data_IF_910457660476
#
_entry.id   IF_910457660476
#
_cell.length_a   1.000
_cell.length_b   1.000
_cell.length_c   1.000
_cell.angle_alpha   90.00
_cell.angle_beta   90.00
_cell.angle_gamma   90.00
#
_symmetry.space_group_name_H-M   'P 1'
#
loop_
_entity.id
_entity.type
_entity.pdbx_description
1 polymer ?
#
# COMPACT_ATOMS: atom_id res chain seq x y z
N UNK A 1 24.82 -33.74 -21.50
CA UNK A 1 24.68 -32.27 -21.74
C UNK A 1 22.88 -31.53 -20.85
N UNK A 2 21.97 -32.16 -21.45
CA UNK A 2 20.77 -31.98 -20.87
C UNK A 2 20.03 -31.95 -19.53
N UNK A 3 21.08 -32.42 -18.95
CA UNK A 3 20.80 -32.37 -17.30
C UNK A 3 21.31 -30.58 -16.80
N UNK A 4 22.22 -30.74 -16.96
CA UNK A 4 23.19 -28.91 -17.26
C UNK A 4 21.78 -28.02 -17.47
N UNK A 5 21.51 -27.99 -18.62
CA UNK A 5 20.39 -27.67 -19.15
C UNK A 5 19.24 -27.46 -18.37
N UNK A 6 18.75 -28.35 -17.53
CA UNK A 6 17.68 -28.37 -17.05
C UNK A 6 17.47 -27.46 -15.58
N UNK A 7 18.91 -28.02 -14.65
CA UNK A 7 19.21 -27.42 -13.67
C UNK A 7 19.26 -25.69 -14.07
N UNK A 8 20.01 -25.31 -15.39
CA UNK A 8 19.86 -23.92 -15.25
C UNK A 8 19.06 -23.51 -15.92
N UNK A 9 17.88 -23.97 -16.17
CA UNK A 9 16.54 -23.36 -16.38
C UNK A 9 15.58 -23.45 -15.36
N UNK A 10 15.81 -24.61 -14.46
CA UNK A 10 14.88 -24.45 -12.99
C UNK A 10 15.93 -23.67 -12.22
N UNK A 11 16.75 -23.17 -11.94
CA UNK A 11 17.61 -21.32 -11.95
C UNK A 11 17.11 -20.09 -12.11
N UNK A 12 17.10 -20.22 -13.86
CA UNK A 12 16.89 -18.81 -14.52
C UNK A 12 15.52 -18.31 -13.66
N UNK A 13 14.87 -20.07 -13.94
CA UNK A 13 13.14 -19.36 -13.96
C UNK A 13 12.92 -18.67 -11.90
N UNK A 14 13.81 -19.15 -11.01
CA UNK A 14 13.58 -18.63 -9.60
C UNK A 14 14.36 -17.41 -9.90
N UNK A 15 15.38 -17.11 -10.45
CA UNK A 15 16.28 -15.72 -10.79
C UNK A 15 15.26 -14.54 -11.15
N UNK A 16 14.86 -14.85 -12.17
CA UNK A 16 13.55 -13.92 -12.85
C UNK A 16 12.13 -13.40 -11.65
N UNK A 17 11.89 -14.54 -11.60
CA UNK A 17 10.72 -14.51 -10.41
C UNK A 17 11.08 -13.66 -9.08
N UNK A 18 12.45 -13.66 -8.73
CA UNK A 18 13.17 -12.77 -7.58
C UNK A 18 13.00 -11.38 -8.30
N UNK A 19 13.35 -11.45 -9.67
CA UNK A 19 13.82 -9.86 -9.74
C UNK A 19 12.51 -9.29 -10.04
N UNK A 20 11.65 -9.80 -10.51
CA UNK A 20 10.30 -9.58 -10.88
C UNK A 20 9.34 -9.29 -9.81
N UNK A 21 9.71 -9.46 -8.51
CA UNK A 21 9.45 -9.48 -7.32
C UNK A 21 9.65 -7.77 -6.62
N UNK A 22 11.29 -8.37 -6.61
CA UNK A 22 12.23 -6.75 -6.53
C UNK A 22 11.56 -5.94 -7.61
N UNK A 23 11.02 -5.65 -9.08
CA UNK A 23 10.92 -4.82 -9.28
C UNK A 23 9.55 -4.36 -9.18
N UNK A 24 8.75 -4.86 -8.75
CA UNK A 24 7.39 -4.73 -8.42
C UNK A 24 7.50 -3.89 -6.76
N UNK A 25 8.64 -4.24 -6.19
CA UNK A 25 8.89 -3.93 -4.42
C UNK A 25 9.57 -2.35 -4.84
N UNK A 26 10.23 -2.11 -6.11
CA UNK A 26 10.27 -0.58 -5.44
C UNK A 26 9.63 -0.15 -5.57
N UNK A 27 10.08 1.66 -4.89
CA UNK A 27 9.23 2.58 -4.32
C UNK A 27 8.25 3.02 -5.16
N UNK A 28 9.02 3.23 -6.91
CA UNK A 28 8.00 3.60 -7.37
C UNK A 28 7.08 2.95 -8.17
N UNK A 29 7.12 1.75 -7.84
CA UNK A 29 5.39 1.07 -8.31
C UNK A 29 4.51 1.32 -6.87
N UNK A 30 5.16 1.10 -6.19
CA UNK A 30 4.39 1.07 -4.39
C UNK A 30 3.59 2.85 -4.73
N UNK A 31 4.41 4.03 -5.25
CA UNK A 31 4.28 5.51 -5.17
C UNK A 31 3.05 5.57 -6.33
N UNK A 32 3.04 4.95 -7.54
CA UNK A 32 1.89 4.13 -8.59
C UNK A 32 0.66 3.88 -7.87
N UNK A 33 0.66 2.69 -7.66
CA UNK A 33 -0.12 1.93 -6.67
C UNK A 33 -1.17 3.09 -5.45
N UNK A 34 0.23 3.67 -4.90
CA UNK A 34 -0.49 4.45 -3.73
C UNK A 34 -1.82 5.74 -4.70
N UNK A 35 -0.92 6.08 -5.53
CA UNK A 35 -1.59 7.00 -6.85
C UNK A 35 -2.78 6.78 -6.88
N UNK A 36 -2.85 5.49 -7.47
CA UNK A 36 -3.96 4.61 -8.21
C UNK A 36 -5.05 4.51 -7.30
N UNK A 37 -4.86 4.07 -6.23
CA UNK A 37 -6.08 3.66 -5.07
C UNK A 37 -5.96 4.86 -4.88
N UNK A 38 -5.87 6.32 -4.88
CA UNK A 38 -6.50 7.21 -4.16
C UNK A 38 -7.30 8.27 -4.84
N UNK A 39 -6.82 7.67 -6.51
CA UNK A 39 -7.93 8.08 -7.84
C UNK A 39 -8.61 7.58 -7.62
N UNK A 40 -8.72 6.22 -7.60
CA UNK A 40 -9.65 5.53 -7.46
C UNK A 40 -11.37 5.61 -5.93
N UNK A 41 -10.49 6.34 -4.74
CA UNK A 41 -11.21 6.11 -3.84
C UNK A 41 -11.80 8.09 -4.26
N UNK A 42 -11.07 8.79 -4.77
CA UNK A 42 -11.67 10.28 -5.35
C UNK A 42 -12.51 10.27 -6.10
N UNK A 43 -12.74 9.00 -7.02
CA UNK A 43 -13.61 9.09 -7.99
C UNK A 43 -14.87 8.38 -7.17
N UNK A 44 -14.69 7.24 -6.34
CA UNK A 44 -15.36 6.60 -5.76
C UNK A 44 -16.71 7.49 -4.80
N UNK A 45 -15.73 8.85 -3.70
CA UNK A 45 -16.47 9.54 -2.87
C UNK A 45 -16.37 10.48 -3.14
N UNK A 46 -17.64 11.38 -2.81
CA UNK A 46 -17.36 12.53 -2.30
C UNK A 46 -16.58 13.37 -1.91
N UNK A 47 -15.17 13.66 -1.74
CA UNK A 47 -14.81 14.16 -0.92
C UNK A 47 -15.59 15.48 -0.32
N UNK A 48 -16.35 16.84 -0.84
CA UNK A 48 -16.72 17.46 -0.24
C UNK A 48 -17.97 17.12 0.85
N UNK A 49 -18.64 16.16 0.69
CA UNK A 49 -19.51 15.44 1.36
C UNK A 49 -18.41 14.51 2.66
N UNK A 50 -17.91 13.91 2.30
CA UNK A 50 -17.00 14.02 3.41
C UNK A 50 -16.52 14.56 4.23
N UNK A 51 -16.05 16.06 3.83
CA UNK A 51 -15.20 16.77 4.57
C UNK A 51 -16.55 17.78 5.43
N UNK A 52 -18.03 18.19 4.95
CA UNK A 52 -19.04 18.44 5.41
C UNK A 52 -19.12 18.18 6.56
N UNK A 53 -19.15 16.43 6.31
CA UNK A 53 -19.80 15.60 7.36
C UNK A 53 -18.98 15.37 8.51
N UNK A 54 -17.43 15.51 8.19
CA UNK A 54 -16.28 15.32 9.75
C UNK A 54 -16.27 16.58 10.49
N UNK A 55 -16.63 17.63 9.57
CA UNK A 55 -16.73 19.20 10.26
C UNK A 55 -17.91 19.09 11.30
N UNK A 56 -18.99 18.31 10.98
CA UNK A 56 -19.81 18.37 11.74
C UNK A 56 -20.10 17.65 12.91
N UNK A 57 -18.59 16.67 13.49
CA UNK A 57 -18.78 15.95 14.19
C UNK A 57 -17.82 16.49 15.34
N UNK A 58 -18.77 16.69 16.58
CA UNK A 58 -17.54 17.36 17.65
C UNK A 58 -16.97 15.71 18.28
N UNK A 59 -16.25 16.11 18.63
CA UNK A 59 -14.95 15.74 19.91
C UNK A 59 -14.30 14.34 19.10
N UNK A 60 -13.47 13.29 19.71
CA UNK A 60 -12.43 12.66 19.45
C UNK A 60 -13.26 11.23 19.24
N UNK A 61 -14.27 11.12 20.17
CA UNK A 61 -15.31 9.98 19.78
C UNK A 61 -16.01 9.85 18.81
N UNK A 62 -16.80 11.23 18.70
CA UNK A 62 -17.65 11.16 17.15
C UNK A 62 -16.97 10.88 15.84
N UNK A 63 -15.50 11.65 16.16
CA UNK A 63 -14.70 11.56 14.70
C UNK A 63 -14.37 9.60 14.56
N UNK A 64 -14.16 8.82 15.66
CA UNK A 64 -13.84 7.82 15.23
C UNK A 64 -14.95 6.84 14.72
N UNK A 65 -16.23 6.89 15.18
CA UNK A 65 -17.65 6.31 14.76
C UNK A 65 -17.59 7.24 13.51
N UNK A 66 -17.53 8.23 13.44
CA UNK A 66 -17.85 8.86 12.13
C UNK A 66 -17.08 7.93 10.95
N UNK A 67 -15.43 7.94 11.18
CA UNK A 67 -14.75 7.09 10.29
C UNK A 67 -15.14 5.71 9.85
N UNK A 68 -15.52 5.16 11.20
CA UNK A 68 -15.77 3.75 11.34
C UNK A 68 -16.85 3.08 10.68
N UNK A 69 -18.24 4.01 10.65
CA UNK A 69 -19.51 4.29 10.30
C UNK A 69 -19.30 4.65 8.83
N UNK A 70 -18.50 5.85 7.91
CA UNK A 70 -17.99 6.01 6.59
C UNK A 70 -17.29 4.97 5.86
N UNK A 71 -16.50 3.91 6.61
CA UNK A 71 -15.83 3.02 5.72
C UNK A 71 -17.05 2.02 5.66
N UNK A 72 -17.59 1.34 6.98
CA UNK A 72 -18.56 0.34 6.97
C UNK A 72 -19.74 0.31 6.36
N UNK A 73 -20.25 1.44 5.64
CA UNK A 73 -21.63 2.35 4.62
C UNK A 73 -21.25 2.80 3.67
N UNK A 74 -19.55 2.24 2.82
CA UNK A 74 -19.27 2.25 1.77
C UNK A 74 -19.71 0.83 0.32
N UNK A 75 -19.20 1.01 -0.22
CA UNK A 75 -19.34 -0.24 -1.30
C UNK A 75 -17.98 -0.95 -0.91
N UNK A 76 -18.27 -2.40 -1.54
CA UNK A 76 -17.05 -3.45 -1.48
C UNK A 76 -15.63 -2.76 -2.01
N UNK A 77 -15.72 -1.91 -2.89
CA UNK A 77 -14.80 -1.78 -3.86
C UNK A 77 -13.67 -0.84 -3.05
N UNK A 78 -14.69 0.56 -2.07
CA UNK A 78 -14.29 1.51 -1.37
C UNK A 78 -13.49 0.59 -0.11
N UNK A 79 -14.06 -0.09 0.47
CA UNK A 79 -13.40 -0.51 1.77
C UNK A 79 -12.05 -1.65 1.39
N UNK A 80 -12.26 -2.26 0.17
CA UNK A 80 -10.84 -2.72 -0.49
C UNK A 80 -10.11 -1.84 -0.71
N UNK A 81 -9.98 -0.62 -1.57
CA UNK A 81 -9.63 0.35 -1.95
C UNK A 81 -8.90 0.93 -0.45
N UNK A 82 -9.77 1.52 0.65
CA UNK A 82 -8.66 1.89 1.55
C UNK A 82 -7.94 0.93 2.49
N UNK A 83 -8.39 -0.34 2.39
CA UNK A 83 -7.85 -1.69 3.17
C UNK A 83 -6.27 -1.84 2.66
N UNK A 84 -6.23 -1.31 1.12
CA UNK A 84 -4.64 -1.86 0.13
C UNK A 84 -4.38 0.09 0.55
N UNK A 85 -4.94 0.78 0.59
CA UNK A 85 -4.11 1.86 0.68
C UNK A 85 -3.25 1.94 2.65
N UNK A 86 -4.01 1.60 3.48
CA UNK A 86 -3.72 1.14 4.80
C UNK A 86 -2.32 0.10 4.48
N UNK A 87 -2.54 -0.75 3.88
CA UNK A 87 -1.59 -1.53 4.42
C UNK A 87 -0.60 -1.34 3.25
N UNK A 88 -0.41 -0.77 2.38
CA UNK A 88 0.48 0.12 1.41
C UNK A 88 1.33 1.07 2.51
N UNK A 89 0.37 2.28 3.13
CA UNK A 89 0.95 3.10 4.51
C UNK A 89 2.07 2.17 5.26
N UNK A 90 1.25 1.25 5.89
CA UNK A 90 2.17 0.50 6.55
C UNK A 90 3.38 -0.11 6.46
N UNK A 91 3.37 -0.64 5.25
CA UNK A 91 4.45 -1.50 4.52
C UNK A 91 5.43 -0.03 4.26
N UNK A 92 5.02 0.89 3.28
CA UNK A 92 6.48 2.02 3.45
C UNK A 92 6.66 2.20 4.60
N UNK A 93 6.12 3.26 5.46
CA UNK A 93 6.44 2.88 6.57
C UNK A 93 7.43 2.28 7.68
N UNK A 94 7.12 0.81 7.52
CA UNK A 94 8.16 -0.31 8.19
C UNK A 94 9.03 -0.26 7.38
N UNK A 95 9.53 0.05 5.89
CA UNK A 95 10.26 0.55 4.97
C UNK A 95 11.36 1.45 5.20
N UNK A 96 10.31 2.59 5.33
CA UNK A 96 11.19 3.83 5.82
C UNK A 96 12.01 3.93 7.21
N UNK A 97 11.23 2.75 8.05
CA UNK A 97 11.92 2.72 9.55
C UNK A 97 12.85 1.75 9.38
N UNK A 98 12.88 0.79 9.03
CA UNK A 98 14.04 -0.50 8.41
C UNK A 98 15.30 0.25 7.74
N UNK A 99 14.71 0.89 6.49
CA UNK A 99 16.16 2.16 5.81
C UNK A 99 16.65 3.22 7.02
N UNK A 100 15.97 3.87 7.47
CA UNK A 100 16.75 4.61 8.70
C UNK A 100 17.65 3.94 9.48
N UNK A 101 16.73 3.10 10.38
CA UNK A 101 18.11 2.14 11.32
C UNK A 101 19.35 1.52 10.35
N UNK A 102 19.09 1.17 8.92
CA UNK A 102 20.28 0.55 8.64
C UNK A 102 21.31 1.53 8.07
N UNK A 103 21.01 2.89 8.44
CA UNK A 103 21.66 4.17 7.97
C UNK A 103 22.54 4.43 8.81
N UNK A 104 22.04 4.36 9.97
CA UNK A 104 23.07 4.50 11.11
C UNK A 104 24.30 3.46 11.77
N UNK A 105 24.35 2.49 11.14
CA UNK A 105 25.42 1.31 11.34
C UNK A 105 26.19 1.39 10.15
N UNK A 106 26.25 2.29 9.13
CA UNK A 106 27.68 2.99 8.17
C UNK A 106 28.24 4.13 8.69
N UNK A 107 27.88 4.50 10.09
CA UNK A 107 28.03 5.89 9.93
C UNK A 107 30.01 5.98 11.17
N UNK A 108 29.17 4.69 11.91
CA UNK A 108 30.48 4.24 13.09
C UNK A 108 31.54 3.66 12.90
#
# INVERSE_FOLDING_TARGET
MDRDQELRKRIMRRVYGLYVVRQLTSPMVRFAALATVFFALASSVSLPHVVQNALNVEGISGLINFVVVAIVGTTLVVQLCVLVAVLLTAWIGVDVVRRAGNTQLSVQ
#
